data_IF_773359494491
#
_entry.id   IF_773359494491
#
_cell.length_a   1.000
_cell.length_b   1.000
_cell.length_c   1.000
_cell.angle_alpha   90.00
_cell.angle_beta   90.00
_cell.angle_gamma   90.00
#
_symmetry.space_group_name_H-M   'P 1'
#
loop_
_entity.id
_entity.type
_entity.pdbx_description
1 polymer ?
#
# COMPACT_ATOMS: atom_id res chain seq x y z
N UNK A 1 10.27 -3.04 -14.93
CA UNK A 1 9.62 -3.33 -13.64
C UNK A 1 8.36 -2.72 -12.94
N UNK A 2 7.77 -3.46 -12.47
CA UNK A 2 6.36 -2.59 -11.94
C UNK A 2 6.69 -1.86 -10.93
N UNK A 3 6.19 -0.45 -10.84
CA UNK A 3 6.34 0.15 -9.88
C UNK A 3 5.81 -0.12 -9.17
N UNK A 4 5.79 -0.59 -7.60
CA UNK A 4 5.34 -0.78 -6.57
C UNK A 4 5.49 0.54 -5.59
N UNK A 5 5.55 1.40 -5.95
CA UNK A 5 5.58 2.86 -5.29
C UNK A 5 3.94 3.28 -4.81
N UNK A 6 3.82 4.13 -4.01
CA UNK A 6 2.47 4.41 -3.90
C UNK A 6 2.14 5.75 -4.69
N UNK A 7 0.66 5.43 -5.03
CA UNK A 7 -0.33 6.22 -6.15
C UNK A 7 0.39 8.16 -5.22
N UNK A 8 0.15 9.02 -6.38
CA UNK A 8 -0.17 10.31 -5.95
C UNK A 8 -1.81 10.44 -6.23
N UNK A 9 -2.51 10.62 -4.91
CA UNK A 9 -3.51 10.81 -5.06
C UNK A 9 -4.09 12.14 -4.75
N UNK A 10 -4.71 12.96 -5.46
CA UNK A 10 -5.47 14.33 -5.53
C UNK A 10 -6.60 14.52 -5.58
N UNK A 11 -7.47 15.58 -4.99
CA UNK A 11 -8.87 16.06 -5.40
C UNK A 11 -8.87 17.14 -5.84
N UNK A 12 -9.70 17.18 -6.61
CA UNK A 12 -9.96 18.41 -7.19
C UNK A 12 -10.72 19.47 -6.62
N UNK A 13 -10.44 20.40 -6.60
CA UNK A 13 -11.32 21.64 -4.90
C UNK A 13 -11.05 22.88 -6.04
N UNK A 14 -12.23 23.81 -6.34
CA UNK A 14 -12.14 24.62 -7.12
C UNK A 14 -11.55 25.50 -8.07
N UNK A 15 -10.78 23.93 -9.37
CA UNK A 15 -10.14 24.13 -10.11
C UNK A 15 -8.59 23.83 -9.79
N UNK A 16 -8.09 24.00 -8.74
CA UNK A 16 -7.05 23.31 -8.59
C UNK A 16 -6.57 22.18 -7.92
N UNK A 17 -5.39 21.11 -7.77
CA UNK A 17 -5.33 20.02 -7.33
C UNK A 17 -5.05 20.14 -6.08
N UNK A 18 -5.39 19.46 -4.99
CA UNK A 18 -4.94 19.42 -3.77
C UNK A 18 -4.71 17.72 -3.64
N UNK A 19 -2.98 17.45 -3.06
CA UNK A 19 -2.53 16.48 -2.63
C UNK A 19 -3.41 15.84 -1.14
N UNK A 20 -3.67 14.44 -1.60
CA UNK A 20 -4.51 13.95 -0.38
C UNK A 20 -3.41 13.12 0.42
N UNK A 21 -3.03 12.47 -0.34
CA UNK A 21 -1.96 11.23 0.53
C UNK A 21 -0.42 12.00 0.59
N UNK A 22 0.03 10.95 1.53
CA UNK A 22 1.64 11.62 1.68
C UNK A 22 2.98 11.30 0.49
N UNK A 23 2.31 10.56 -0.39
CA UNK A 23 3.21 10.33 -1.38
C UNK A 23 3.16 11.32 -2.64
N UNK A 24 1.84 12.30 -2.52
CA UNK A 24 0.96 13.89 -3.39
C UNK A 24 1.90 14.78 -2.75
N UNK A 25 1.61 14.75 -0.98
CA UNK A 25 2.21 15.77 -0.33
C UNK A 25 3.87 15.89 -0.84
N UNK A 26 4.63 15.21 -0.93
CA UNK A 26 5.95 14.82 -0.58
C UNK A 26 6.12 15.20 -2.67
N UNK A 27 5.70 14.96 -3.16
CA UNK A 27 6.06 14.56 -4.65
C UNK A 27 5.55 16.48 -4.88
N UNK A 28 4.52 17.03 -4.69
CA UNK A 28 4.68 18.53 -4.89
C UNK A 28 5.06 19.70 -4.27
N UNK A 29 6.27 19.02 -3.01
CA UNK A 29 7.09 19.87 -2.13
C UNK A 29 8.79 19.74 -2.89
N UNK A 30 8.75 18.45 -3.85
CA UNK A 30 9.51 18.50 -4.71
C UNK A 30 9.84 18.83 -5.87
N UNK A 31 8.38 19.75 -6.25
CA UNK A 31 8.29 19.85 -7.60
C UNK A 31 8.10 21.62 -7.80
N UNK A 32 9.69 22.29 -8.12
CA UNK A 32 9.60 23.57 -8.34
C UNK A 32 9.00 23.80 -9.74
N UNK A 33 8.65 24.97 -10.32
CA UNK A 33 7.95 25.49 -11.45
C UNK A 33 6.63 24.75 -11.88
N UNK A 34 7.18 25.01 -13.14
CA UNK A 34 6.08 24.41 -14.65
C UNK A 34 6.08 23.02 -14.20
N UNK A 35 5.30 21.90 -14.30
CA UNK A 35 5.22 20.79 -14.29
C UNK A 35 4.25 20.35 -15.51
N UNK A 36 4.04 19.38 -15.77
CA UNK A 36 2.94 18.84 -16.49
C UNK A 36 2.23 17.46 -15.75
N UNK A 37 0.79 17.40 -15.89
CA UNK A 37 0.33 16.56 -14.69
C UNK A 37 -0.89 15.80 -15.65
N UNK A 38 -0.53 14.82 -15.59
CA UNK A 38 -1.67 13.11 -15.95
C UNK A 38 -2.97 13.51 -15.41
N UNK A 39 -4.12 13.92 -15.22
CA UNK A 39 -5.75 13.01 -14.61
C UNK A 39 -5.84 12.75 -14.84
N UNK A 40 -6.45 11.36 -14.15
CA UNK A 40 -6.82 9.87 -14.35
C UNK A 40 -7.98 9.48 -13.72
N UNK A 41 -9.22 9.20 -13.80
CA UNK A 41 -10.35 8.96 -12.92
C UNK A 41 -9.79 7.36 -11.83
N UNK A 42 -9.79 7.61 -10.97
CA UNK A 42 -9.48 6.73 -10.29
C UNK A 42 -10.35 5.34 -10.48
N UNK A 43 -9.60 4.28 -10.87
CA UNK A 43 -10.23 2.63 -10.71
C UNK A 43 -10.13 1.95 -9.30
N UNK A 44 -11.41 1.27 -8.93
CA UNK A 44 -11.52 0.36 -7.43
C UNK A 44 -9.76 -0.05 -7.07
N UNK A 45 -9.56 -0.59 -8.27
CA UNK A 45 -8.22 -1.32 -7.90
C UNK A 45 -7.13 0.00 -7.40
N UNK A 46 -6.75 1.06 -8.38
CA UNK A 46 -6.17 2.27 -7.27
C UNK A 46 -6.59 2.43 -6.38
N UNK A 47 -8.19 2.73 -6.00
CA UNK A 47 -8.32 2.78 -4.49
C UNK A 47 -7.94 2.48 -3.39
N UNK A 48 -8.25 0.55 -3.60
CA UNK A 48 -7.77 -0.25 -2.79
C UNK A 48 -6.27 -0.39 -2.33
N UNK A 49 -5.24 0.01 -3.86
CA UNK A 49 -4.13 0.55 -3.16
C UNK A 49 -3.65 1.77 -2.89
N UNK A 50 -4.40 2.72 -3.09
CA UNK A 50 -4.10 3.96 -2.26
C UNK A 50 -4.03 3.78 -0.35
N UNK A 51 -5.08 2.66 -0.41
CA UNK A 51 -5.70 2.63 0.89
C UNK A 51 -4.47 1.85 1.60
N UNK A 52 -4.22 0.78 0.85
CA UNK A 52 -3.06 0.11 1.45
C UNK A 52 -2.06 0.53 1.92
N UNK A 53 -1.36 1.34 1.10
CA UNK A 53 -0.36 2.12 0.89
C UNK A 53 0.07 3.61 2.41
N UNK A 54 -1.09 3.78 2.21
CA UNK A 54 -1.54 4.83 3.42
C UNK A 54 -1.54 3.98 4.84
N UNK A 55 -2.36 2.23 4.60
CA UNK A 55 -2.61 1.56 5.73
C UNK A 55 -0.79 1.43 6.64
N UNK A 56 -0.26 1.26 5.62
CA UNK A 56 1.45 0.75 5.78
C UNK A 56 2.04 2.30 6.25
N UNK A 57 1.96 3.81 5.90
CA UNK A 57 2.39 4.91 6.41
C UNK A 57 1.66 4.48 7.85
N UNK A 58 -0.11 4.29 8.39
CA UNK A 58 -0.30 4.46 9.68
C UNK A 58 0.93 3.33 10.89
N UNK A 59 0.49 2.58 9.92
CA UNK A 59 1.41 0.84 10.78
C UNK A 59 2.79 1.06 11.40
N UNK A 60 3.51 1.94 10.26
CA UNK A 60 4.67 2.09 10.07
C UNK A 60 5.09 3.02 11.45
N UNK A 61 4.39 4.37 11.42
CA UNK A 61 4.24 4.85 12.58
C UNK A 61 4.02 4.28 14.08
N UNK A 62 3.07 3.68 13.93
CA UNK A 62 2.91 2.69 15.27
C UNK A 62 3.96 2.27 15.87
N UNK A 63 4.52 1.37 14.85
CA UNK A 63 5.77 0.08 15.20
C UNK A 63 6.69 1.46 15.22
N UNK A 64 7.10 2.35 14.74
CA UNK A 64 8.44 3.18 15.26
C UNK A 64 7.96 3.80 16.47
N UNK A 65 7.46 4.31 16.67
CA UNK A 65 6.54 4.86 18.40
C UNK A 65 6.68 3.43 19.25
N UNK A 66 6.97 2.53 19.00
CA UNK A 66 6.57 1.26 19.90
C UNK A 66 8.01 0.41 19.51
N UNK A 67 8.83 0.58 18.78
CA UNK A 67 9.89 -0.48 18.49
C UNK A 67 11.37 0.96 18.55
N UNK A 68 12.85 0.79 18.82
CA UNK A 68 13.97 1.65 18.07
C UNK A 68 14.04 1.24 16.97
N UNK A 69 13.42 0.98 15.64
CA UNK A 69 13.35 0.58 14.57
C UNK A 69 12.80 1.37 13.54
N UNK A 70 13.44 1.77 12.59
CA UNK A 70 13.00 3.15 11.51
C UNK A 70 12.07 2.34 10.83
N UNK A 71 11.01 1.90 11.20
CA UNK A 71 10.09 1.26 9.80
C UNK A 71 9.61 2.34 9.01
N UNK A 72 9.36 2.23 7.76
CA UNK A 72 8.65 2.82 6.69
C UNK A 72 7.11 2.02 5.89
N UNK A 73 7.19 2.74 5.42
CA UNK A 73 6.20 1.74 4.93
C UNK A 73 6.64 0.90 3.53
N UNK A 74 8.05 1.04 2.71
CA UNK A 74 8.12 0.23 2.15
C UNK A 74 8.97 -1.12 2.80
N UNK A 75 9.47 -0.45 3.65
CA UNK A 75 10.36 -1.39 4.20
C UNK A 75 9.17 -2.65 4.84
N UNK A 76 8.06 -2.04 6.16
CA UNK A 76 6.84 -2.89 6.51
C UNK A 76 6.35 -3.72 4.68
N UNK A 77 6.08 -2.73 3.56
CA UNK A 77 5.59 -3.43 2.41
C UNK A 77 6.25 -5.40 2.15
N UNK A 78 7.60 -4.75 1.87
CA UNK A 78 8.64 -5.91 1.80
C UNK A 78 8.43 -6.76 2.53
N UNK A 79 8.11 -6.53 3.95
CA UNK A 79 8.20 -7.59 5.59
C UNK A 79 6.60 -8.34 4.90
N UNK A 80 5.21 -7.58 4.79
CA UNK A 80 4.62 -8.07 4.91
C UNK A 80 4.42 -9.11 3.19
N UNK A 81 4.96 -8.86 2.65
CA UNK A 81 4.37 -9.65 1.19
C UNK A 81 5.81 -10.98 1.57
N UNK A 82 7.05 -11.11 1.94
CA UNK A 82 7.72 -12.40 2.66
C UNK A 82 6.37 -12.96 3.83
N UNK A 83 5.99 -12.40 4.51
CA UNK A 83 5.57 -13.27 5.80
C UNK A 83 4.48 -13.96 5.33
N UNK A 84 3.29 -12.70 4.35
CA UNK A 84 2.17 -13.62 4.12
C UNK A 84 2.42 -14.52 2.70
N UNK A 85 3.56 -14.73 1.83
CA UNK A 85 4.22 -15.58 1.31
C UNK A 85 3.79 -15.18 -0.09
N UNK A 86 3.38 -13.72 -0.63
CA UNK A 86 3.26 -13.41 -1.87
C UNK A 86 4.10 -13.47 -2.68
N UNK A 87 4.18 -14.71 -3.50
CA UNK A 87 5.12 -15.03 -4.33
C UNK A 87 4.30 -15.22 -5.69
N UNK A 88 5.29 -15.03 -6.76
CA UNK A 88 4.89 -15.25 -8.05
C UNK A 88 5.56 -16.25 -8.69
N UNK A 89 4.54 -17.38 -8.91
CA UNK A 89 5.21 -18.89 -9.31
C UNK A 89 5.15 -19.70 -8.49
N UNK A 90 6.01 -20.52 -9.06
CA UNK A 90 6.16 -21.79 -7.98
C UNK A 90 7.64 -21.17 -7.73
N UNK A 91 8.63 -22.10 -6.66
CA UNK A 91 9.73 -21.73 -6.24
C UNK A 91 10.76 -22.02 -7.67
N UNK A 92 11.93 -21.90 -7.48
CA UNK A 92 12.99 -21.90 -8.05
C UNK A 92 14.09 -22.93 -7.53
N UNK A 93 14.06 -24.00 -8.10
CA UNK A 93 15.61 -24.83 -7.60
C UNK A 93 16.71 -23.99 -8.07
N UNK A 94 17.46 -24.02 -7.12
CA UNK A 94 19.21 -23.85 -7.42
C UNK A 94 19.93 -24.80 -7.48
N UNK A 95 21.03 -24.77 -7.93
CA UNK A 95 22.03 -25.95 -8.69
C UNK A 95 22.31 -26.66 -7.08
N UNK A 96 22.27 -25.96 -6.08
CA UNK A 96 22.56 -26.78 -4.88
C UNK A 96 21.00 -27.56 -4.07
N UNK A 97 19.80 -27.49 -4.92
CA UNK A 97 18.28 -27.96 -4.27
C UNK A 97 17.60 -27.28 -3.56
N UNK A 98 18.41 -25.37 -3.28
CA UNK A 98 17.73 -24.68 -2.32
C UNK A 98 16.29 -24.20 -2.82
N UNK A 99 15.08 -23.82 -2.35
CA UNK A 99 14.24 -23.11 -3.39
C UNK A 99 14.03 -21.72 -2.71
N UNK A 100 13.86 -21.31 -4.12
CA UNK A 100 13.85 -19.62 -3.63
C UNK A 100 12.62 -19.17 -4.50
N UNK A 101 11.78 -18.34 -3.46
CA UNK A 101 10.69 -17.88 -4.17
C UNK A 101 10.84 -16.57 -4.63
N UNK A 102 10.30 -15.86 -5.55
CA UNK A 102 10.20 -14.79 -6.29
C UNK A 102 8.64 -13.62 -5.65
N UNK A 103 9.21 -12.64 -4.69
CA UNK A 103 8.23 -11.88 -4.55
C UNK A 103 7.15 -11.31 -5.50
N UNK A 104 5.83 -11.76 -5.62
CA UNK A 104 4.88 -10.93 -6.48
C UNK A 104 5.21 -9.45 -6.35
N UNK A 105 4.67 -9.14 -7.45
CA UNK A 105 4.65 -6.93 -7.02
C UNK A 105 3.21 -6.68 -6.77
N UNK A 106 3.05 -5.67 -6.58
CA UNK A 106 1.46 -5.34 -6.10
C UNK A 106 1.44 -4.10 -6.85
N UNK A 107 1.86 -4.03 -8.02
CA UNK A 107 1.12 -3.38 -8.82
C UNK A 107 -0.11 -3.44 -9.64
N UNK A 108 -0.96 -2.31 -10.05
CA UNK A 108 -2.26 -2.54 -10.81
C UNK A 108 -2.04 -3.18 -12.31
N UNK A 109 -0.88 -3.27 -12.46
CA UNK A 109 -0.58 -4.67 -13.69
C UNK A 109 -0.21 -5.95 -13.20
N UNK A 110 0.27 -6.52 -11.93
CA UNK A 110 0.34 -7.48 -11.64
C UNK A 110 -0.81 -8.33 -10.71
N UNK A 111 -1.80 -7.55 -10.48
CA UNK A 111 -2.68 -8.14 -9.42
C UNK A 111 -3.90 -6.98 -9.82
N UNK A 112 -5.09 -8.24 -10.10
CA UNK A 112 -6.39 -7.74 -10.12
C UNK A 112 -7.27 -7.30 -9.02
N UNK A 113 -8.07 -6.84 -9.48
CA UNK A 113 -9.36 -6.29 -8.49
C UNK A 113 -9.30 -7.34 -7.04
N UNK A 114 -9.83 -8.60 -7.57
CA UNK A 114 -10.01 -10.03 -6.59
C UNK A 114 -9.11 -10.10 -5.74
N UNK A 115 -7.60 -10.61 -6.73
CA UNK A 115 -6.89 -10.42 -5.68
C UNK A 115 -6.09 -9.53 -5.15
N UNK A 116 -6.60 -8.15 -4.99
CA UNK A 116 -5.99 -7.14 -4.21
C UNK A 116 -6.87 -6.76 -3.18
N UNK A 117 -8.04 -7.23 -3.64
CA UNK A 117 -9.13 -7.32 -2.67
C UNK A 117 -8.77 -8.24 -1.52
N UNK A 118 -8.34 -9.67 -1.76
CA UNK A 118 -7.81 -10.80 -0.49
C UNK A 118 -6.74 -10.09 -0.04
N UNK A 119 -5.76 -9.63 -0.55
CA UNK A 119 -4.49 -9.09 0.14
C UNK A 119 -4.50 -8.13 0.66
N UNK A 120 -5.39 -6.90 0.63
CA UNK A 120 -5.86 -6.12 1.48
C UNK A 120 -6.33 -6.26 2.94
N UNK A 121 -7.11 -7.34 2.76
CA UNK A 121 -8.01 -8.14 4.15
C UNK A 121 -6.76 -8.91 4.63
N UNK A 122 -5.92 -9.33 4.12
CA UNK A 122 -4.98 -10.15 4.76
C UNK A 122 -3.78 -8.67 5.17
N UNK A 123 -3.36 -8.17 4.61
CA UNK A 123 -2.69 -7.11 4.95
C UNK A 123 -3.31 -6.11 6.39
N UNK A 124 -4.25 -6.32 6.35
CA UNK A 124 -5.13 -5.32 7.45
C UNK A 124 -4.95 -6.21 8.43
N UNK A 125 -5.35 -7.31 8.31
CA UNK A 125 -5.28 -8.57 9.75
C UNK A 125 -4.24 -9.06 9.71
N UNK A 126 -2.81 -8.95 9.24
CA UNK A 126 -1.11 -9.04 9.85
C UNK A 126 -0.63 -7.57 10.61
N UNK A 127 -1.58 -6.32 9.89
CA UNK A 127 -1.27 -5.00 10.44
C UNK A 127 -2.02 -5.49 12.11
N UNK A 128 -3.15 -5.69 12.22
CA UNK A 128 -4.02 -5.50 13.75
C UNK A 128 -3.25 -6.65 14.56
N UNK A 129 -2.57 -7.70 14.31
CA UNK A 129 -1.76 -9.08 14.73
C UNK A 129 -0.58 -8.13 15.19
N UNK A 130 0.54 -7.25 14.50
CA UNK A 130 1.76 -6.74 14.68
C UNK A 130 1.45 -5.59 15.74
N UNK A 131 0.45 -4.67 15.51
CA UNK A 131 0.22 -3.39 16.42
C UNK A 131 -0.51 -3.75 17.27
N UNK A 132 -1.49 -4.48 17.54
CA UNK A 132 -2.42 -5.08 18.63
C UNK A 132 -3.71 -3.90 18.61
N UNK A 133 -3.31 -2.97 17.72
CA UNK A 133 -4.45 -1.78 17.06
C UNK A 133 -5.73 -2.79 16.21
N UNK A 134 -7.00 -2.81 16.93
CA UNK A 134 -7.78 -3.46 16.18
C UNK A 134 -8.00 -2.76 14.70
N UNK A 135 -8.19 -3.90 13.78
CA UNK A 135 -8.80 -3.44 12.28
C UNK A 135 -9.47 -2.31 11.86
N UNK A 136 -10.41 -1.97 12.89
CA UNK A 136 -11.60 -0.87 12.53
C UNK A 136 -10.84 0.59 12.80
N UNK A 137 -9.90 0.65 14.21
CA UNK A 137 -9.31 1.37 14.42
C UNK A 137 -8.46 2.08 13.03
N UNK A 138 -7.40 0.95 12.39
CA UNK A 138 -6.58 1.20 11.65
C UNK A 138 -7.52 1.69 10.01
N UNK A 139 -8.68 1.09 9.97
CA UNK A 139 -9.09 1.79 8.74
C UNK A 139 -10.05 3.01 8.80
N UNK A 140 -10.39 3.65 10.36
CA UNK A 140 -10.41 4.89 10.26
C UNK A 140 -8.97 5.64 10.44
N UNK A 141 -8.53 5.43 10.84
CA UNK A 141 -7.26 6.52 10.60
C UNK A 141 -7.13 6.43 9.36
N UNK A 142 -6.69 5.76 8.86
CA UNK A 142 -6.21 5.61 7.06
C UNK A 142 -7.08 6.58 6.35
N UNK A 143 -8.99 6.37 6.73
CA UNK A 143 -9.97 7.12 5.86
C UNK A 143 -9.40 8.70 6.15
N UNK A 144 -9.35 9.00 7.72
CA UNK A 144 -8.60 10.06 8.06
C UNK A 144 -7.50 10.49 7.62
N UNK A 145 -6.74 10.15 6.83
CA UNK A 145 -5.68 10.44 6.33
C UNK A 145 -6.21 10.76 4.56
N UNK A 146 -7.06 10.27 4.09
CA UNK A 146 -7.36 10.28 2.88
C UNK A 146 -7.12 8.96 2.01
N UNK A 147 -7.00 7.69 2.46
CA UNK A 147 -6.76 6.70 2.17
C UNK A 147 -7.64 5.93 1.52
N UNK A 148 -9.05 6.60 1.51
CA UNK A 148 -9.96 5.96 0.91
C UNK A 148 -10.67 4.63 1.52
N UNK A 149 -11.68 3.82 0.99
CA UNK A 149 -11.94 2.77 1.75
C UNK A 149 -11.25 1.43 1.30
N UNK A 150 -11.22 0.34 2.36
CA UNK A 150 -10.51 -0.44 1.91
C UNK A 150 -11.57 -1.23 0.88
N UNK A 151 -12.52 -1.50 0.52
CA UNK A 151 -13.54 -2.34 -0.26
C UNK A 151 -13.02 -3.79 -0.56
N UNK A 152 -12.32 -4.49 1.16
CA UNK A 152 -12.26 -5.91 1.30
C UNK A 152 -13.07 -6.54 1.21
N UNK A 153 -12.96 -8.01 0.85
CA UNK A 153 -13.28 -9.10 0.37
C UNK A 153 -14.72 -9.27 0.99
N UNK A 154 -15.72 -9.02 1.21
CA UNK A 154 -16.87 -9.36 1.32
C UNK A 154 -16.81 -11.09 1.71
N UNK A 155 -17.03 -10.92 3.45
CA UNK A 155 -16.69 -12.51 3.49
C UNK A 155 -18.44 -13.04 3.28
N UNK A 156 -18.22 -14.07 2.58
CA UNK A 156 -19.33 -14.95 1.88
C UNK A 156 -19.95 -15.28 3.54
#
# INVERSE_FOLDING_TARGET
MANDSPPLICEQVLGSLRPVNKAAQEAFKAVNGRCVVKITKMTRNQRRRGFYWTLLDVVAEVLRDRTDTPWDAETLHDELRKTLRLYDGPPLKTPAGREVYRLKSTSDRSMNEVERAAWTTRAVNYCELITGVEARTLIDEVRARGGGEPEMEQAA
#
